data_IF_096825925368
#
_entry.id   IF_096825925368
#
_cell.length_a   1.000
_cell.length_b   1.000
_cell.length_c   1.000
_cell.angle_alpha   90.00
_cell.angle_beta   90.00
_cell.angle_gamma   90.00
#
_symmetry.space_group_name_H-M   'P 1'
#
loop_
_entity.id
_entity.type
_entity.pdbx_description
1 polymer ?
#
# COMPACT_ATOMS: atom_id res chain seq x y z
N UNK A 1 8.53 -23.34 -11.92
CA UNK A 1 7.86 -22.84 -13.52
C UNK A 1 6.91 -23.22 -13.80
N UNK A 2 6.14 -24.61 -13.94
CA UNK A 2 5.16 -24.88 -14.31
C UNK A 2 3.69 -23.74 -13.80
N UNK A 3 3.49 -23.80 -12.67
CA UNK A 3 2.59 -22.05 -12.70
C UNK A 3 2.81 -21.09 -13.74
N UNK A 4 4.05 -20.43 -14.04
CA UNK A 4 4.20 -19.42 -14.97
C UNK A 4 4.33 -20.19 -16.16
N UNK A 5 4.16 -20.78 -16.79
CA UNK A 5 4.40 -21.59 -17.91
C UNK A 5 2.39 -21.43 -18.49
N UNK A 6 1.78 -21.98 -17.39
CA UNK A 6 0.11 -21.92 -17.25
C UNK A 6 0.22 -20.51 -17.20
N UNK A 7 0.03 -19.67 -16.97
CA UNK A 7 -0.13 -18.34 -16.52
C UNK A 7 -0.10 -16.97 -17.55
N UNK A 8 1.43 -18.21 -18.99
CA UNK A 8 1.77 -17.21 -19.63
C UNK A 8 3.29 -16.69 -19.27
N UNK A 9 3.67 -16.27 -17.61
CA UNK A 9 4.34 -15.32 -17.50
C UNK A 9 5.76 -15.75 -17.77
N UNK A 10 6.32 -17.13 -17.94
CA UNK A 10 7.55 -17.48 -18.41
C UNK A 10 7.58 -16.93 -19.81
N UNK A 11 7.00 -17.09 -20.75
CA UNK A 11 6.87 -16.25 -22.04
C UNK A 11 7.44 -14.69 -22.03
N UNK A 12 6.67 -13.91 -21.33
CA UNK A 12 6.11 -12.85 -21.47
C UNK A 12 6.76 -12.10 -20.07
N UNK A 13 7.43 -12.54 -19.40
CA UNK A 13 7.76 -12.02 -17.86
C UNK A 13 9.25 -12.54 -17.02
N UNK A 14 9.68 -13.67 -18.26
CA UNK A 14 10.94 -14.30 -17.48
C UNK A 14 12.56 -13.40 -16.96
N UNK A 15 12.77 -12.87 -18.46
CA UNK A 15 13.85 -11.59 -17.68
C UNK A 15 13.99 -11.07 -16.56
N UNK A 16 12.71 -10.61 -15.64
CA UNK A 16 12.19 -10.38 -14.78
C UNK A 16 12.36 -11.28 -13.36
N UNK A 17 12.72 -12.23 -13.66
CA UNK A 17 12.39 -13.52 -12.42
C UNK A 17 13.55 -13.92 -12.14
N UNK A 18 14.14 -13.86 -10.60
CA UNK A 18 15.00 -15.12 -10.24
C UNK A 18 14.58 -16.28 -10.44
N UNK A 19 15.88 -17.04 -11.16
CA UNK A 19 15.29 -18.88 -11.71
C UNK A 19 16.25 -19.26 -10.88
N UNK A 20 16.31 -20.31 -10.13
CA UNK A 20 16.98 -20.95 -9.50
C UNK A 20 17.02 -22.28 -10.33
N UNK A 21 18.17 -23.00 -10.70
CA UNK A 21 18.53 -24.52 -11.58
C UNK A 21 19.19 -25.25 -9.95
N UNK A 22 18.37 -26.41 -9.51
CA UNK A 22 18.87 -27.48 -9.45
C UNK A 22 20.02 -28.48 -9.56
N UNK A 23 21.37 -27.86 -9.31
CA UNK A 23 22.57 -28.92 -9.67
C UNK A 23 22.87 -30.11 -9.82
N UNK A 24 21.90 -30.64 -8.43
CA UNK A 24 22.54 -31.62 -8.17
C UNK A 24 21.34 -32.72 -8.83
N UNK A 25 20.23 -32.81 -9.24
CA UNK A 25 19.45 -33.36 -10.46
C UNK A 25 19.89 -33.81 -11.51
N UNK A 26 21.29 -33.69 -11.84
CA UNK A 26 22.17 -34.46 -12.83
C UNK A 26 21.47 -33.64 -14.61
N UNK A 27 21.27 -34.24 -15.50
CA UNK A 27 21.20 -33.60 -16.44
C UNK A 27 20.40 -32.77 -17.24
N UNK A 28 19.00 -32.55 -16.64
CA UNK A 28 17.97 -32.04 -16.08
C UNK A 28 17.17 -31.58 -15.06
N UNK A 29 18.18 -30.48 -14.70
CA UNK A 29 17.54 -30.06 -13.33
C UNK A 29 16.43 -29.34 -13.38
N UNK A 30 15.57 -29.00 -12.10
CA UNK A 30 14.63 -28.82 -12.06
C UNK A 30 14.64 -27.35 -11.93
N UNK A 31 13.70 -26.30 -12.53
CA UNK A 31 13.93 -24.86 -13.02
C UNK A 31 12.88 -24.72 -11.95
N UNK A 32 13.70 -23.97 -10.93
CA UNK A 32 12.62 -23.32 -10.01
C UNK A 32 12.51 -21.60 -10.21
N UNK A 33 11.68 -21.02 -9.60
CA UNK A 33 11.60 -19.29 -9.51
C UNK A 33 11.10 -18.65 -8.35
N UNK A 34 11.60 -18.04 -7.54
CA UNK A 34 11.58 -16.78 -6.65
C UNK A 34 10.07 -16.32 -7.06
N UNK A 35 9.12 -16.22 -6.39
CA UNK A 35 7.56 -15.47 -6.60
C UNK A 35 7.85 -14.18 -7.22
N UNK A 36 7.70 -14.05 -8.80
CA UNK A 36 7.44 -12.18 -8.96
C UNK A 36 6.23 -11.38 -9.33
N UNK A 37 4.59 -12.68 -8.70
CA UNK A 37 3.89 -11.91 -8.69
C UNK A 37 2.60 -12.94 -8.10
N UNK A 38 2.11 -12.77 -7.58
CA UNK A 38 0.43 -13.80 -6.99
C UNK A 38 -0.55 -14.03 -7.80
N UNK A 39 -0.55 -13.49 -8.63
CA UNK A 39 -1.87 -13.83 -9.18
C UNK A 39 -2.11 -15.61 -9.94
N UNK A 40 -0.65 -16.34 -10.04
CA UNK A 40 -0.87 -18.20 -10.37
C UNK A 40 -1.34 -18.34 -9.46
N UNK A 41 -0.85 -18.00 -7.78
CA UNK A 41 -1.32 -18.96 -6.77
C UNK A 41 -2.59 -18.58 -6.57
N UNK A 42 -3.06 -17.10 -6.73
CA UNK A 42 -4.98 -17.23 -6.55
C UNK A 42 -5.75 -18.06 -7.35
N UNK A 43 -5.14 -18.50 -8.57
CA UNK A 43 -5.91 -18.72 -9.71
C UNK A 43 -6.06 -20.53 -8.71
N UNK A 44 -4.92 -20.92 -8.53
CA UNK A 44 -4.61 -22.19 -7.84
C UNK A 44 -5.81 -22.18 -6.57
N UNK A 45 -5.44 -21.45 -5.77
CA UNK A 45 -6.69 -21.20 -4.71
C UNK A 45 -8.19 -21.47 -4.85
N UNK A 46 -8.40 -20.35 -5.58
CA UNK A 46 -10.06 -20.59 -6.45
C UNK A 46 -10.29 -21.71 -7.14
N UNK A 47 -9.36 -22.34 -8.16
CA UNK A 47 -9.59 -23.82 -8.43
C UNK A 47 -9.44 -24.81 -7.73
N UNK A 48 -9.38 -24.95 -6.31
CA UNK A 48 -9.24 -25.82 -5.41
C UNK A 48 -10.57 -26.08 -4.60
N UNK A 49 -11.97 -25.22 -5.39
CA UNK A 49 -13.35 -25.51 -4.51
C UNK A 49 -14.10 -24.98 -6.23
N UNK A 50 -15.46 -25.80 -6.11
CA UNK A 50 -16.41 -25.34 -7.02
C UNK A 50 -16.74 -24.16 -6.39
N UNK A 51 -17.33 -23.62 -7.45
CA UNK A 51 -18.14 -22.11 -7.40
C UNK A 51 -19.52 -21.87 -8.06
N UNK A 52 -20.53 -21.43 -8.09
CA UNK A 52 -21.38 -20.83 -8.66
C UNK A 52 -21.51 -19.03 -8.86
N UNK A 53 -22.47 -18.42 -9.13
CA UNK A 53 -22.64 -16.99 -9.51
C UNK A 53 -23.12 -16.66 -8.43
N UNK A 54 -23.49 -17.09 -7.34
CA UNK A 54 -23.81 -16.45 -5.85
C UNK A 54 -22.48 -16.23 -4.82
N UNK A 55 -21.43 -17.02 -5.20
CA UNK A 55 -20.49 -16.73 -4.73
C UNK A 55 -19.35 -15.56 -4.96
N UNK A 56 -19.72 -15.15 -6.63
CA UNK A 56 -19.16 -13.80 -6.93
C UNK A 56 -19.70 -12.54 -6.73
N UNK A 57 -18.93 -11.83 -6.74
CA UNK A 57 -17.49 -11.52 -6.55
C UNK A 57 -17.02 -11.86 -5.44
N UNK A 58 -15.94 -12.97 -5.79
CA UNK A 58 -15.17 -13.71 -4.68
C UNK A 58 -14.01 -12.56 -4.45
N UNK A 59 -13.30 -12.50 -3.67
CA UNK A 59 -12.31 -11.20 -3.75
C UNK A 59 -11.03 -12.06 -2.84
N UNK A 60 -9.71 -11.94 -2.96
CA UNK A 60 -8.78 -12.70 -2.15
C UNK A 60 -7.93 -11.54 -2.23
N UNK A 61 -7.15 -11.24 -1.39
CA UNK A 61 -6.08 -10.40 -0.74
C UNK A 61 -4.53 -11.13 -0.39
N UNK A 62 -3.55 -10.81 -1.01
CA UNK A 62 -2.77 -11.47 -0.41
C UNK A 62 -0.78 -10.58 -0.64
N UNK A 63 -0.66 -10.17 0.60
CA UNK A 63 -0.13 -9.05 1.01
C UNK A 63 1.41 -10.01 1.17
N UNK A 64 2.21 -10.99 -0.05
CA UNK A 64 3.02 -11.63 0.27
C UNK A 64 4.04 -11.30 -0.51
N UNK A 65 5.31 -11.36 0.09
CA UNK A 65 6.39 -10.79 -0.37
C UNK A 65 6.70 -11.34 -1.98
N UNK A 66 6.81 -10.67 -2.70
CA UNK A 66 7.65 -10.80 -4.29
C UNK A 66 9.01 -10.50 -4.51
N UNK A 67 9.58 -11.38 -5.52
CA UNK A 67 10.79 -10.79 -6.21
C UNK A 67 11.29 -10.85 -7.62
N UNK A 68 11.60 -9.56 -7.92
CA UNK A 68 11.69 -9.41 -9.56
C UNK A 68 13.09 -9.01 -9.67
N UNK A 69 13.93 -9.28 -10.58
CA UNK A 69 15.21 -9.50 -10.95
C UNK A 69 15.21 -7.89 -11.79
N UNK A 70 15.19 -6.62 -11.24
CA UNK A 70 15.25 -5.77 -11.85
C UNK A 70 16.96 -5.55 -11.90
N UNK A 71 16.99 -5.04 -12.77
CA UNK A 71 18.46 -4.38 -13.92
C UNK A 71 19.30 -3.72 -11.96
N UNK A 72 20.55 -3.16 -12.67
CA UNK A 72 20.69 -2.75 -11.45
C UNK A 72 21.10 -1.39 -11.45
N UNK A 73 20.70 -0.95 -12.41
CA UNK A 73 20.43 0.56 -12.57
C UNK A 73 19.40 0.82 -12.62
N UNK A 74 17.99 0.19 -12.50
CA UNK A 74 16.98 0.78 -12.28
C UNK A 74 16.88 0.78 -10.82
N UNK A 75 17.82 -0.11 -9.46
CA UNK A 75 16.93 0.36 -8.50
C UNK A 75 16.95 1.14 -7.61
N UNK A 76 16.86 1.57 -6.81
CA UNK A 76 16.84 2.99 -6.45
C UNK A 76 15.87 3.12 -4.90
N UNK A 77 16.57 3.27 -3.90
CA UNK A 77 16.20 2.70 -2.15
C UNK A 77 15.36 2.76 -2.35
N UNK A 78 14.30 3.26 -1.70
CA UNK A 78 12.89 2.18 -1.06
C UNK A 78 12.02 2.32 -2.55
N UNK A 79 12.42 3.04 -3.12
CA UNK A 79 11.47 3.71 -4.48
C UNK A 79 11.20 2.56 -5.61
N UNK A 80 12.66 1.69 -5.83
CA UNK A 80 12.70 0.11 -6.69
C UNK A 80 13.75 -0.61 -5.99
N UNK A 81 13.65 -1.41 -5.62
CA UNK A 81 13.50 -3.01 -4.79
C UNK A 81 13.42 -4.06 -5.25
N UNK A 82 14.10 -5.06 -5.49
CA UNK A 82 14.15 -6.63 -5.62
C UNK A 82 13.24 -7.31 -5.16
N UNK A 83 13.14 -7.03 -3.82
CA UNK A 83 12.04 -7.96 -2.99
C UNK A 83 11.46 -6.80 -2.39
N UNK A 84 10.18 -7.04 -2.61
CA UNK A 84 8.95 -6.12 -2.07
C UNK A 84 7.51 -6.96 -1.58
N UNK A 85 6.84 -6.14 -0.66
CA UNK A 85 5.56 -6.65 -0.37
C UNK A 85 4.41 -5.47 -1.16
N UNK A 86 3.10 -6.36 -1.87
CA UNK A 86 2.20 -5.42 -2.44
C UNK A 86 1.17 -5.72 -1.59
N UNK A 87 -0.07 -4.32 -1.73
CA UNK A 87 -1.58 -4.85 -1.55
C UNK A 87 -2.04 -5.58 -2.34
N UNK A 88 -2.03 -6.66 -2.43
CA UNK A 88 -2.36 -7.13 -3.92
C UNK A 88 -3.78 -7.80 -3.12
N UNK A 89 -4.87 -7.50 -4.47
CA UNK A 89 -5.33 -8.42 -4.14
C UNK A 89 -6.00 -9.11 -5.90
N UNK A 90 -6.56 -10.17 -5.79
CA UNK A 90 -7.39 -10.89 -6.66
C UNK A 90 -9.19 -11.22 -6.63
N UNK A 91 -9.85 -10.53 -7.49
CA UNK A 91 -11.12 -10.20 -7.67
C UNK A 91 -12.10 -11.02 -9.11
N UNK A 92 -12.75 -12.01 -8.54
CA UNK A 92 -13.10 -13.15 -9.33
C UNK A 92 -14.54 -12.41 -9.52
N UNK A 93 -14.47 -12.04 -11.21
CA UNK A 93 -16.58 -11.82 -11.17
C UNK A 93 -16.83 -12.27 -12.34
N UNK A 94 -18.24 -11.84 -12.27
CA UNK A 94 -19.16 -12.98 -13.98
C UNK A 94 -18.80 -11.31 -14.70
N UNK A 95 -19.30 -11.07 -15.89
CA UNK A 95 -18.55 -10.44 -16.72
C UNK A 95 -19.87 -8.47 -16.28
N UNK A 96 -21.08 -9.34 -15.73
CA UNK A 96 -21.97 -8.21 -15.65
C UNK A 96 -21.40 -7.15 -13.86
N UNK A 97 -20.40 -8.24 -13.33
CA UNK A 97 -20.11 -7.55 -12.22
C UNK A 97 -18.72 -6.21 -12.24
N UNK A 98 -18.14 -6.45 -13.59
CA UNK A 98 -16.86 -5.72 -13.38
C UNK A 98 -17.23 -4.35 -13.29
N UNK A 99 -18.14 -3.63 -13.55
CA UNK A 99 -18.32 -2.09 -13.71
C UNK A 99 -18.21 -1.61 -12.32
N UNK A 100 -19.30 -2.11 -11.65
CA UNK A 100 -19.43 -2.19 -10.05
C UNK A 100 -18.25 -2.64 -9.50
N UNK A 101 -17.09 -3.49 -9.63
CA UNK A 101 -16.47 -3.90 -9.03
C UNK A 101 -14.93 -2.74 -9.04
N UNK A 102 -14.67 -2.50 -10.53
CA UNK A 102 -13.81 -1.71 -10.95
C UNK A 102 -14.19 0.16 -9.84
N UNK A 103 -15.60 0.13 -10.16
CA UNK A 103 -15.86 1.87 -9.34
C UNK A 103 -15.60 1.55 -7.65
N UNK A 104 -15.96 0.38 -7.14
CA UNK A 104 -15.30 0.12 -5.74
C UNK A 104 -14.33 0.52 -5.26
N UNK A 105 -13.49 -0.12 -6.31
CA UNK A 105 -11.96 -0.11 -5.83
C UNK A 105 -11.53 1.38 -6.25
N UNK A 106 -11.66 2.27 -7.57
CA UNK A 106 -11.93 3.60 -7.41
C UNK A 106 -11.95 4.31 -6.05
N UNK A 107 -13.15 4.04 -5.86
CA UNK A 107 -14.14 4.54 -4.13
C UNK A 107 -13.06 4.62 -3.15
N UNK A 108 -12.53 3.31 -2.75
CA UNK A 108 -11.59 2.80 -1.99
C UNK A 108 -10.17 3.77 -2.15
N UNK A 109 -10.02 3.74 -3.64
CA UNK A 109 -8.29 4.18 -3.99
C UNK A 109 -8.48 6.32 -3.60
N UNK A 110 -9.56 6.62 -3.68
CA UNK A 110 -10.29 8.21 -3.62
C UNK A 110 -9.89 8.48 -1.90
N UNK A 111 -10.61 7.27 -1.33
CA UNK A 111 -10.69 7.43 0.40
C UNK A 111 -8.99 7.21 0.81
N UNK A 112 -8.38 6.38 -0.47
CA UNK A 112 -7.04 6.09 0.71
C UNK A 112 -5.76 6.86 0.31
N UNK A 113 -6.26 7.83 -0.42
CA UNK A 113 -4.87 8.61 -1.33
C UNK A 113 -5.61 9.82 -0.64
N UNK A 114 -6.92 10.18 -0.26
CA UNK A 114 -7.45 11.29 0.54
C UNK A 114 -6.78 10.90 1.93
N UNK A 115 -6.33 10.14 2.74
CA UNK A 115 -5.80 10.52 3.80
C UNK A 115 -4.53 10.54 4.17
N UNK A 116 -3.97 10.82 3.27
CA UNK A 116 -2.62 11.28 2.88
C UNK A 116 -2.38 12.44 2.73
N UNK A 117 -3.56 13.08 1.73
CA UNK A 117 -3.39 14.47 1.16
C UNK A 117 -2.59 14.35 0.16
N UNK A 118 -2.63 13.10 -0.87
CA UNK A 118 -2.33 13.01 -1.79
C UNK A 118 -3.17 12.90 -3.33
N UNK A 119 -2.34 14.22 -4.36
CA UNK A 119 -3.55 14.09 -5.34
C UNK A 119 -2.77 13.06 -6.63
N UNK A 120 -3.66 12.51 -6.97
CA UNK A 120 -3.64 10.97 -8.13
C UNK A 120 -4.60 11.79 -9.31
N UNK A 121 -4.12 11.05 -10.64
CA UNK A 121 -4.38 10.90 -11.95
C UNK A 121 -4.90 9.82 -12.47
N UNK A 122 -5.25 9.25 -13.44
CA UNK A 122 -5.98 7.97 -13.72
C UNK A 122 -5.35 7.62 -15.11
N UNK A 123 -4.82 6.85 -15.32
CA UNK A 123 -4.49 6.11 -16.90
C UNK A 123 -4.85 5.04 -17.20
N UNK A 124 -5.73 5.23 -18.73
CA UNK A 124 -6.10 4.12 -19.22
C UNK A 124 -5.04 3.01 -19.88
N UNK A 125 -4.48 2.52 -19.54
CA UNK A 125 -3.52 1.27 -20.55
C UNK A 125 -4.22 0.95 -21.39
N UNK A 126 -3.75 1.11 -22.93
CA UNK A 126 -4.47 0.26 -23.82
C UNK A 126 -3.51 -0.92 -24.31
N UNK A 127 -4.25 -1.65 -25.19
CA UNK A 127 -3.99 -3.03 -25.85
C UNK A 127 -2.72 -3.05 -26.27
N UNK A 128 -1.08 -3.68 -25.95
CA UNK A 128 0.16 -3.21 -26.18
C UNK A 128 0.39 -4.42 -27.56
N UNK A 129 1.85 -3.90 -28.38
CA UNK A 129 2.01 -4.79 -29.91
C UNK A 129 1.45 -6.52 -29.39
N UNK A 130 2.32 -6.77 -28.41
CA UNK A 130 2.08 -7.73 -27.80
C UNK A 130 1.45 -8.61 -26.97
N UNK A 131 0.59 -9.15 -27.05
CA UNK A 131 -0.61 -8.93 -26.24
C UNK A 131 -1.45 -11.20 -26.59
N UNK A 132 -1.78 -11.08 -25.51
CA UNK A 132 -2.73 -12.43 -25.37
C UNK A 132 -4.10 -12.76 -25.58
N UNK A 133 -4.95 -13.61 -26.18
CA UNK A 133 -6.21 -13.39 -26.65
C UNK A 133 -6.71 -12.89 -27.48
N UNK A 134 -8.00 -12.19 -28.00
CA UNK A 134 -8.56 -11.66 -29.88
C UNK A 134 -8.24 -10.48 -29.71
N UNK A 135 -8.63 -9.83 -30.55
CA UNK A 135 -9.02 -8.24 -30.37
C UNK A 135 -10.18 -7.68 -29.89
N UNK A 136 -11.24 -8.38 -30.18
CA UNK A 136 -13.08 -8.40 -29.72
C UNK A 136 -13.10 -8.49 -28.05
N UNK A 137 -12.58 -9.46 -27.52
CA UNK A 137 -12.04 -9.11 -25.98
C UNK A 137 -11.68 -8.34 -25.15
N UNK A 138 -10.48 -7.58 -25.88
CA UNK A 138 -9.70 -6.11 -25.72
C UNK A 138 -10.43 -5.02 -25.79
N UNK A 139 -11.09 -5.01 -27.28
CA UNK A 139 -11.76 -3.41 -27.26
C UNK A 139 -12.86 -3.60 -26.54
N UNK A 140 -14.20 -4.89 -26.46
CA UNK A 140 -14.83 -4.34 -24.92
C UNK A 140 -14.59 -4.47 -23.49
N UNK A 141 -12.85 -4.69 -23.07
CA UNK A 141 -12.51 -4.47 -21.92
C UNK A 141 -11.99 -3.38 -22.18
N UNK A 142 -11.63 -2.56 -22.79
CA UNK A 142 -11.21 -1.18 -22.95
C UNK A 142 -12.08 -0.25 -23.18
N UNK A 143 -13.64 -0.43 -23.28
CA UNK A 143 -14.67 0.09 -23.57
C UNK A 143 -15.24 0.08 -22.23
N UNK A 144 -15.06 -0.84 -21.73
CA UNK A 144 -15.72 -1.36 -20.19
C UNK A 144 -15.13 -0.38 -18.83
N UNK A 145 -13.47 -0.84 -19.36
CA UNK A 145 -13.14 0.39 -18.29
C UNK A 145 -13.10 1.66 -18.67
N UNK A 146 -13.16 2.28 -19.94
CA UNK A 146 -13.09 3.69 -20.33
C UNK A 146 -14.81 4.21 -19.63
N UNK A 147 -15.92 3.16 -19.92
CA UNK A 147 -17.04 3.55 -19.16
C UNK A 147 -17.35 3.96 -17.67
N UNK A 148 -15.99 3.43 -17.13
CA UNK A 148 -16.15 3.21 -15.25
C UNK A 148 -15.63 4.72 -15.34
N UNK A 149 -14.43 4.84 -16.22
CA UNK A 149 -13.41 6.08 -15.85
C UNK A 149 -14.66 7.10 -16.42
N UNK A 150 -15.31 7.44 -17.74
CA UNK A 150 -15.72 8.35 -17.98
C UNK A 150 -17.47 8.61 -16.61
N UNK A 151 -17.65 7.93 -16.21
CA UNK A 151 -18.95 8.01 -15.15
C UNK A 151 -17.99 8.63 -13.75
N UNK A 152 -16.79 8.21 -13.11
CA UNK A 152 -16.20 8.22 -12.08
C UNK A 152 -16.09 9.22 -12.04
N UNK A 153 -16.12 10.48 -12.30
CA UNK A 153 -15.80 11.87 -12.38
C UNK A 153 -14.26 12.38 -12.16
N UNK A 154 -13.19 11.52 -11.93
CA UNK A 154 -12.17 11.76 -12.31
C UNK A 154 -11.22 11.70 -13.45
N UNK A 155 -10.01 13.04 -13.45
CA UNK A 155 -9.41 12.92 -14.06
C UNK A 155 -8.55 11.89 -14.80
N UNK A 156 -8.90 11.31 -16.29
CA UNK A 156 -7.60 10.25 -16.60
C UNK A 156 -7.19 10.61 -18.75
N UNK A 157 -6.42 10.06 -18.48
CA UNK A 157 -5.76 9.96 -20.19
C UNK A 157 -5.23 8.50 -20.44
N UNK A 158 -5.36 8.59 -21.98
CA UNK A 158 -4.96 7.22 -22.44
C UNK A 158 -3.66 7.10 -22.61
N UNK A 159 -3.10 5.99 -21.89
CA UNK A 159 -1.56 5.46 -22.04
C UNK A 159 -2.28 4.16 -23.08
N UNK A 160 -1.11 4.63 -24.87
CA UNK A 160 -1.44 3.56 -25.53
C UNK A 160 -0.08 2.42 -25.53
N UNK A 161 -1.13 1.59 -25.49
CA UNK A 161 -0.02 0.11 -25.83
C UNK A 161 0.40 -0.25 -24.41
N UNK A 162 -0.11 0.54 -22.96
CA UNK A 162 0.43 0.44 -21.37
C UNK A 162 -0.31 -0.98 -21.04
N UNK A 163 -1.44 -1.10 -21.74
CA UNK A 163 -2.04 -2.10 -21.07
C UNK A 163 -1.25 -3.41 -20.89
N UNK A 164 -1.12 -4.78 -19.96
CA UNK A 164 -0.71 -5.74 -19.67
C UNK A 164 -0.62 -6.81 -20.36
N UNK A 165 0.19 -7.55 -21.14
CA UNK A 165 0.12 -8.64 -21.96
C UNK A 165 -1.43 -9.40 -22.20
N UNK A 166 -2.00 -9.52 -20.72
CA UNK A 166 -3.55 -10.50 -20.52
C UNK A 166 -4.51 -9.37 -20.52
N UNK A 167 -4.31 -8.13 -20.80
CA UNK A 167 -5.68 -6.93 -20.57
C UNK A 167 -5.60 -5.45 -20.20
N UNK A 168 -6.28 -4.69 -20.21
CA UNK A 168 -6.46 -3.52 -20.37
C UNK A 168 -5.97 -3.28 -18.63
N UNK A 169 -6.03 -2.23 -18.52
CA UNK A 169 -5.50 -1.37 -16.90
C UNK A 169 -5.91 -0.03 -16.44
N UNK A 170 -6.12 -0.05 -15.35
CA UNK A 170 -6.25 1.29 -15.06
C UNK A 170 -4.98 1.24 -14.21
N UNK A 171 -4.01 2.55 -14.64
CA UNK A 171 -3.04 2.72 -13.50
C UNK A 171 -3.16 4.38 -12.66
N UNK A 172 -2.95 4.25 -11.47
CA UNK A 172 -2.85 5.07 -10.26
C UNK A 172 -1.71 5.63 -10.31
N UNK A 173 -1.68 7.32 -11.06
CA UNK A 173 -0.46 8.16 -11.37
C UNK A 173 -0.25 9.09 -10.26
N UNK A 174 0.57 9.36 -9.73
CA UNK A 174 0.96 10.22 -8.61
C UNK A 174 2.24 11.02 -8.45
N UNK A 175 2.33 12.46 -8.72
CA UNK A 175 3.28 13.32 -8.76
C UNK A 175 4.14 13.09 -7.58
N UNK A 176 5.17 12.70 -7.37
CA UNK A 176 6.22 13.45 -5.96
C UNK A 176 6.14 14.96 -6.16
N UNK A 177 6.81 14.95 -4.56
CA UNK A 177 7.11 16.31 -4.19
C UNK A 177 8.51 17.13 -5.24
N UNK A 178 8.73 16.43 -5.83
CA UNK A 178 9.54 16.41 -6.87
C UNK A 178 9.68 16.49 -8.27
N UNK A 179 8.05 16.21 -8.53
CA UNK A 179 7.45 16.57 -9.72
C UNK A 179 7.76 15.03 -10.66
N UNK A 180 8.46 14.12 -10.30
CA UNK A 180 8.57 12.57 -10.59
C UNK A 180 7.36 11.79 -10.65
N UNK A 181 6.76 11.38 -11.62
CA UNK A 181 5.67 10.82 -12.14
C UNK A 181 5.78 9.36 -11.42
N UNK A 182 5.21 8.40 -10.87
CA UNK A 182 5.12 7.26 -10.11
C UNK A 182 3.48 6.35 -10.56
N UNK A 183 3.66 5.58 -10.83
CA UNK A 183 2.85 4.29 -10.84
C UNK A 183 2.79 4.05 -9.39
N UNK A 184 1.22 3.84 -8.88
CA UNK A 184 1.73 3.29 -7.45
C UNK A 184 0.72 1.78 -7.44
N UNK A 185 -0.72 2.49 -7.96
CA UNK A 185 -1.55 1.21 -8.03
C UNK A 185 -1.86 1.30 -9.36
N UNK A 186 -2.69 -0.03 -9.63
CA UNK A 186 -2.84 -0.34 -11.31
C UNK A 186 -4.14 -1.51 -10.57
N UNK A 187 -5.17 -1.26 -11.25
CA UNK A 187 -6.67 -2.07 -12.05
C UNK A 187 -6.32 -2.77 -12.98
N UNK A 188 -6.52 -4.11 -13.70
CA UNK A 188 -5.97 -4.83 -14.69
C UNK A 188 -6.85 -6.16 -14.80
N UNK A 189 -7.76 -5.51 -15.97
CA UNK A 189 -8.87 -6.58 -16.32
C UNK A 189 -8.30 -7.72 -17.08
N UNK A 190 -8.27 -9.19 -16.32
CA UNK A 190 -7.88 -10.27 -17.43
C UNK A 190 -9.14 -11.21 -17.55
N UNK A 191 -9.22 -11.22 -18.72
CA UNK A 191 -9.72 -12.86 -19.62
C UNK A 191 -8.61 -13.60 -19.94
N UNK A 192 -7.67 -13.68 -19.74
CA UNK A 192 -6.79 -14.94 -20.39
C UNK A 192 -6.25 -15.53 -19.49
N UNK A 193 -5.54 -15.09 -18.22
CA UNK A 193 -5.39 -15.84 -17.30
C UNK A 193 -6.46 -17.07 -16.45
N UNK A 194 -7.37 -17.18 -16.18
CA UNK A 194 -8.47 -17.54 -16.13
C UNK A 194 -8.80 -18.91 -16.73
N UNK A 195 -8.71 -18.65 -17.66
CA UNK A 195 -8.80 -19.66 -19.46
C UNK A 195 -8.08 -20.11 -19.30
N UNK A 196 -6.41 -19.87 -19.16
CA UNK A 196 -5.54 -21.14 -19.03
C UNK A 196 -5.26 -21.92 -17.81
N UNK A 197 -5.97 -21.61 -16.80
CA UNK A 197 -5.89 -22.33 -15.30
C UNK A 197 -7.34 -23.16 -15.37
N UNK A 198 -8.12 -22.92 -16.65
CA UNK A 198 -9.22 -23.64 -16.74
C UNK A 198 -10.30 -23.47 -15.58
N UNK A 199 -10.72 -21.87 -15.32
CA UNK A 199 -11.11 -21.67 -14.25
C UNK A 199 -12.74 -21.69 -14.31
N UNK A 200 -13.28 -22.21 -13.15
CA UNK A 200 -15.20 -21.91 -13.98
C UNK A 200 -16.17 -22.17 -12.76
N UNK A 201 -17.16 -21.58 -13.17
CA UNK A 201 -17.80 -21.20 -12.07
C UNK A 201 -19.47 -21.84 -12.41
N UNK A 202 -20.50 -22.07 -12.20
CA UNK A 202 -21.97 -22.40 -12.47
C UNK A 202 -22.52 -21.20 -12.73
N UNK A 203 -23.15 -20.77 -13.77
CA UNK A 203 -24.15 -19.65 -13.25
C UNK A 203 -25.20 -19.86 -13.37
N UNK A 204 -26.52 -18.94 -13.39
CA UNK A 204 -27.60 -18.77 -12.81
C UNK A 204 -28.62 -19.98 -13.90
N UNK A 205 -28.14 -19.99 -15.38
CA UNK A 205 -28.63 -20.93 -16.29
C UNK A 205 -28.15 -22.51 -16.35
N UNK A 206 -27.54 -22.76 -15.15
CA UNK A 206 -26.34 -23.90 -15.22
C UNK A 206 -25.28 -24.52 -15.77
N UNK A 207 -25.35 -23.44 -16.45
CA UNK A 207 -23.65 -23.57 -17.92
C UNK A 207 -22.97 -23.29 -17.01
N UNK A 208 -21.49 -23.41 -17.23
CA UNK A 208 -20.04 -23.62 -16.76
C UNK A 208 -19.63 -22.39 -17.39
N UNK A 209 -18.91 -21.07 -16.86
CA UNK A 209 -18.43 -20.26 -17.53
C UNK A 209 -17.18 -19.77 -16.80
N UNK A 210 -16.30 -19.27 -17.87
CA UNK A 210 -14.80 -18.84 -16.75
C UNK A 210 -15.31 -17.17 -16.35
N UNK A 211 -14.65 -17.62 -14.99
CA UNK A 211 -14.99 -16.23 -14.31
C UNK A 211 -13.75 -15.11 -14.82
N UNK A 212 -13.88 -13.52 -14.76
CA UNK A 212 -13.04 -12.63 -14.83
C UNK A 212 -12.62 -12.22 -14.03
N UNK A 213 -11.23 -12.29 -14.29
CA UNK A 213 -10.03 -11.77 -13.39
C UNK A 213 -9.94 -10.18 -13.01
N UNK A 214 -9.89 -9.71 -11.59
CA UNK A 214 -9.77 -7.95 -11.44
C UNK A 214 -8.20 -7.82 -10.68
N UNK A 215 -6.85 -7.89 -11.33
CA UNK A 215 -5.80 -8.08 -10.24
C UNK A 215 -5.83 -6.37 -10.01
N UNK A 216 -5.87 -6.22 -8.53
CA UNK A 216 -5.74 -4.70 -8.04
C UNK A 216 -4.80 -4.33 -7.07
N UNK A 217 -4.16 -3.48 -7.03
CA UNK A 217 -3.18 -3.01 -6.20
C UNK A 217 -3.43 -1.43 -6.12
N UNK A 218 -3.73 -0.66 -4.59
CA UNK A 218 -4.00 0.50 -4.53
C UNK A 218 -2.76 1.33 -4.18
N UNK A 219 -2.21 1.09 -3.88
CA UNK A 219 -0.55 1.71 -3.23
C UNK A 219 0.49 1.24 -3.90
N UNK A 220 0.78 0.18 -3.95
CA UNK A 220 1.51 -0.71 -5.01
C UNK A 220 2.43 -1.22 -4.30
N UNK A 221 3.75 -1.32 -4.15
CA UNK A 221 4.57 -1.57 -3.07
C UNK A 221 4.69 -0.87 -2.31
N UNK A 222 4.64 -1.53 -0.75
CA UNK A 222 5.04 -0.96 0.34
C UNK A 222 5.92 -0.20 0.58
N UNK A 223 7.54 -0.60 0.14
CA UNK A 223 8.82 -0.36 0.60
C UNK A 223 8.12 0.91 -0.12
N UNK A 224 7.83 1.38 -1.99
CA UNK A 224 7.69 2.52 -2.49
C UNK A 224 6.81 3.19 -1.91
N UNK A 225 5.45 3.04 -1.48
CA UNK A 225 4.97 3.90 -0.77
C UNK A 225 5.42 4.45 0.22
N UNK A 226 6.29 3.50 1.28
CA UNK A 226 7.00 4.19 2.41
C UNK A 226 7.67 5.29 2.06
N UNK A 227 8.83 5.15 1.12
CA UNK A 227 9.47 6.27 0.29
C UNK A 227 9.10 7.27 -0.21
N UNK A 228 7.96 7.39 -1.11
CA UNK A 228 7.31 8.14 -0.93
C UNK A 228 6.58 9.00 0.09
N UNK A 229 6.17 8.54 1.15
CA UNK A 229 5.44 8.92 2.16
C UNK A 229 6.07 9.94 2.91
N UNK A 230 7.74 9.51 3.00
CA UNK A 230 8.84 10.15 3.85
C UNK A 230 9.56 11.35 2.97
N UNK A 231 9.37 11.30 1.66
CA UNK A 231 9.74 12.58 1.10
C UNK A 231 8.50 13.88 0.99
N UNK A 232 7.16 13.29 1.02
CA UNK A 232 5.53 13.61 0.62
C UNK A 232 5.44 15.16 1.91
N UNK A 233 6.15 13.81 3.69
CA UNK A 233 5.99 14.41 4.50
C UNK A 233 7.45 15.32 5.30
N UNK A 234 8.37 14.97 4.18
CA UNK A 234 9.89 15.26 4.37
C UNK A 234 10.29 14.93 5.84
N UNK A 235 10.15 14.02 6.46
CA UNK A 235 9.92 12.99 7.35
C UNK A 235 9.60 13.75 8.58
N UNK A 236 8.58 14.48 8.67
CA UNK A 236 7.38 15.02 9.42
C UNK A 236 6.29 14.83 9.57
N UNK A 237 6.66 13.21 9.92
CA UNK A 237 4.64 12.71 10.04
C UNK A 237 3.66 13.02 10.36
N UNK A 238 2.39 12.72 10.12
CA UNK A 238 1.64 13.61 11.20
C UNK A 238 1.44 12.67 12.04
N UNK A 239 0.49 12.84 13.46
CA UNK A 239 0.52 12.45 14.65
C UNK A 239 0.35 10.84 14.42
N UNK A 240 -0.55 10.51 13.77
CA UNK A 240 -1.45 9.23 13.55
C UNK A 240 -0.13 8.20 13.21
N UNK A 241 0.57 8.78 12.06
CA UNK A 241 1.90 7.74 11.33
C UNK A 241 2.79 7.91 11.89
N UNK A 242 3.36 8.69 12.94
CA UNK A 242 4.48 9.22 13.52
C UNK A 242 5.19 7.85 14.47
N UNK A 243 6.54 7.41 13.86
CA UNK A 243 6.88 6.35 14.81
C UNK A 243 6.88 6.60 16.65
N UNK A 244 7.48 7.36 16.66
CA UNK A 244 7.67 8.21 18.31
C UNK A 244 6.37 9.09 17.70
N UNK A 245 5.17 9.23 18.89
CA UNK A 245 4.39 10.21 18.59
C UNK A 245 4.57 11.34 19.79
N UNK A 246 5.26 11.16 21.20
CA UNK A 246 5.23 12.10 22.26
C UNK A 246 6.70 11.50 22.36
N UNK A 247 7.54 12.56 23.07
CA UNK A 247 9.05 12.45 23.60
C UNK A 247 8.51 12.90 25.31
N UNK A 248 8.91 12.38 26.25
CA UNK A 248 8.74 12.83 27.89
C UNK A 248 10.50 13.51 27.75
N UNK A 249 10.60 14.54 28.53
CA UNK A 249 12.20 14.69 28.83
C UNK A 249 11.60 15.32 30.64
N UNK A 250 12.14 14.56 31.20
CA UNK A 250 12.30 14.79 32.63
C UNK A 250 13.51 15.74 32.59
N UNK A 251 13.54 17.18 33.45
CA UNK A 251 14.01 18.13 33.86
C UNK A 251 15.49 17.80 34.56
N UNK A 252 15.15 16.89 35.72
CA UNK A 252 16.21 16.25 36.26
C UNK A 252 15.69 14.68 36.45
N UNK A 253 16.83 13.95 37.47
CA UNK A 253 16.54 12.66 37.90
C UNK A 253 15.26 12.10 38.28
N UNK A 254 15.13 13.36 39.84
CA UNK A 254 14.45 13.28 40.32
C UNK A 254 12.80 13.00 39.79
N UNK A 255 12.76 13.74 38.85
CA UNK A 255 11.34 13.30 37.64
C UNK A 255 11.29 12.31 36.91
N UNK A 256 12.23 11.42 36.90
CA UNK A 256 12.63 10.02 35.95
C UNK A 256 10.80 9.44 36.39
N UNK A 257 10.82 9.31 37.29
CA UNK A 257 9.38 8.66 38.42
C UNK A 257 8.13 8.81 37.37
N UNK A 258 7.96 9.98 37.77
CA UNK A 258 6.49 10.64 36.83
C UNK A 258 6.86 11.17 35.37
N UNK A 259 7.94 11.20 34.86
CA UNK A 259 7.72 11.14 33.33
C UNK A 259 7.57 9.67 32.68
N UNK A 260 8.01 8.63 33.75
CA UNK A 260 7.38 7.46 33.65
C UNK A 260 6.31 6.81 33.50
N UNK A 261 5.43 7.74 34.78
CA UNK A 261 4.39 7.44 35.05
C UNK A 261 2.97 8.10 33.98
N UNK A 262 3.47 8.90 33.03
CA UNK A 262 2.87 9.62 31.79
C UNK A 262 3.32 8.84 30.60
N UNK A 263 4.46 7.95 30.94
CA UNK A 263 4.56 7.43 29.60
C UNK A 263 3.95 6.09 29.71
N UNK A 264 3.48 5.16 30.86
CA UNK A 264 2.66 4.47 31.19
C UNK A 264 1.05 4.95 30.84
N UNK A 265 0.99 6.14 31.04
CA UNK A 265 -0.40 6.63 30.77
C UNK A 265 -0.49 6.75 29.90
N UNK A 266 0.29 7.43 28.24
CA UNK A 266 0.07 7.36 27.22
C UNK A 266 0.32 5.85 26.44
N UNK A 267 1.16 5.04 26.75
CA UNK A 267 1.30 3.68 25.95
C UNK A 267 -0.25 2.83 26.46
N UNK A 268 -0.88 3.06 27.61
CA UNK A 268 -1.82 2.47 28.34
C UNK A 268 -3.05 2.58 27.11
N UNK A 269 -3.23 4.09 26.12
CA UNK A 269 -3.66 4.53 25.62
C UNK A 269 -3.67 3.98 24.01
N UNK A 270 -2.67 3.28 23.30
CA UNK A 270 -2.15 2.96 22.51
C UNK A 270 -0.94 4.18 21.57
N UNK A 271 -1.41 5.28 22.60
CA UNK A 271 0.30 6.34 22.40
C UNK A 271 1.49 5.90 22.30
N UNK A 272 2.01 6.01 21.02
CA UNK A 272 3.42 5.93 20.59
C UNK A 272 4.69 6.82 21.45
N UNK A 273 5.13 6.24 22.61
CA UNK A 273 5.45 7.47 23.80
C UNK A 273 6.71 6.54 24.27
N UNK A 274 7.86 7.43 24.36
CA UNK A 274 9.33 7.16 24.76
C UNK A 274 9.73 8.20 26.37
N UNK A 275 10.62 7.90 27.32
CA UNK A 275 11.18 8.69 27.96
C UNK A 275 12.70 8.82 27.37
N UNK A 276 13.06 10.05 27.63
CA UNK A 276 14.47 10.31 27.02
C UNK A 276 15.05 10.96 28.15
N UNK A 277 15.78 10.21 28.95
CA UNK A 277 16.90 10.73 30.30
C UNK A 277 17.62 10.84 30.20
N UNK A 278 18.59 10.52 29.29
CA UNK A 278 20.45 10.49 28.88
C UNK A 278 20.64 12.09 28.14
N UNK A 279 21.57 12.64 28.76
CA UNK A 279 22.39 13.90 28.12
C UNK A 279 21.35 15.29 28.70
N UNK A 280 21.97 16.33 28.41
CA UNK A 280 21.27 17.63 29.19
C UNK A 280 20.00 18.07 28.26
N UNK A 281 19.03 18.50 29.44
CA UNK A 281 17.33 18.93 28.75
C UNK A 281 17.50 19.50 26.97
N UNK A 282 18.21 20.40 26.98
CA UNK A 282 18.53 21.04 26.14
C UNK A 282 18.59 20.21 24.42
N UNK A 283 19.89 19.03 24.84
CA UNK A 283 20.30 18.68 24.02
C UNK A 283 18.96 17.75 23.34
N UNK A 284 18.30 16.75 24.70
CA UNK A 284 16.96 15.98 24.51
C UNK A 284 16.18 17.38 23.55
N UNK A 285 15.96 18.45 23.94
CA UNK A 285 15.09 19.03 23.09
C UNK A 285 15.30 19.24 21.97
N UNK A 286 16.49 19.65 21.39
CA UNK A 286 17.24 19.29 20.16
C UNK A 286 16.98 18.26 19.25
N UNK A 287 17.40 17.36 20.05
CA UNK A 287 17.29 15.74 19.38
C UNK A 287 15.92 15.63 18.46
N UNK A 288 14.68 15.33 19.74
CA UNK A 288 13.49 15.72 19.65
C UNK A 288 12.95 16.76 17.84
N UNK A 289 13.25 17.39 18.07
CA UNK A 289 12.86 18.60 17.03
C UNK A 289 13.80 18.28 15.56
N UNK A 290 15.02 17.47 15.61
CA UNK A 290 15.80 16.78 14.56
C UNK A 290 14.93 15.59 14.05
N UNK A 291 14.53 15.07 15.07
CA UNK A 291 13.73 13.67 14.37
C UNK A 291 12.38 14.29 14.45
N UNK A 292 11.98 15.06 14.19
CA UNK A 292 10.72 16.11 13.73
C UNK A 292 9.44 14.85 14.56
N UNK A 293 9.61 15.00 16.13
CA UNK A 293 9.02 14.21 16.97
C UNK A 293 7.12 15.51 16.88
N UNK A 294 6.20 14.52 16.73
CA UNK A 294 5.13 15.69 16.89
C UNK A 294 4.86 16.53 18.46
N UNK A 295 4.91 16.05 19.48
CA UNK A 295 5.03 16.27 20.82
C UNK A 295 6.03 16.03 21.89
N UNK A 296 6.43 17.32 22.12
CA UNK A 296 7.26 16.91 23.66
C UNK A 296 6.70 17.14 24.27
N UNK A 297 7.11 16.24 25.54
CA UNK A 297 6.79 16.58 26.97
C UNK A 297 7.56 16.88 27.98
N UNK A 298 7.72 18.38 28.96
CA UNK A 298 8.65 19.01 29.42
C UNK A 298 8.09 18.34 30.88
N UNK A 299 9.27 17.73 32.10
CA UNK A 299 8.53 17.65 33.20
C UNK A 299 9.60 18.03 34.08
N UNK A 300 9.14 19.07 34.73
CA UNK A 300 9.89 19.46 36.28
C UNK A 300 9.62 19.34 37.51
N UNK A 301 10.34 19.96 38.36
CA UNK A 301 9.26 19.81 39.71
C UNK A 301 8.24 20.65 39.89
N UNK A 302 7.77 21.69 39.17
CA UNK A 302 6.82 22.27 39.23
C UNK A 302 5.56 21.71 38.75
N UNK A 303 5.82 20.70 37.69
CA UNK A 303 5.01 19.59 36.59
C UNK A 303 4.55 18.56 37.36
N UNK A 304 5.68 18.22 38.27
CA UNK A 304 5.26 16.98 39.19
C UNK A 304 4.59 17.49 40.48
N UNK A 305 4.80 18.62 41.05
CA UNK A 305 4.09 19.41 42.32
C UNK A 305 2.50 19.21 42.00
N UNK A 306 2.41 20.01 40.58
CA UNK A 306 0.97 20.12 40.53
C UNK A 306 0.30 19.15 39.45
N UNK A 307 0.69 17.85 39.59
CA UNK A 307 0.33 17.04 38.32
C UNK A 307 0.02 17.44 36.55
N UNK A 308 0.70 18.28 36.34
CA UNK A 308 0.74 18.76 34.94
C UNK A 308 1.87 18.61 34.32
N UNK A 309 1.78 19.01 32.73
CA UNK A 309 2.90 18.84 31.92
C UNK A 309 2.88 19.96 30.90
N UNK A 310 4.40 20.19 30.69
CA UNK A 310 4.53 21.43 29.93
C UNK A 310 4.74 20.40 28.33
N UNK A 311 3.80 20.93 27.18
CA UNK A 311 3.81 20.01 26.22
C UNK A 311 3.99 21.36 24.99
N UNK A 312 5.12 20.96 24.44
CA UNK A 312 5.42 21.31 23.13
C UNK A 312 5.00 20.92 21.61
N UNK A 313 4.49 21.52 20.88
CA UNK A 313 3.73 20.79 19.68
C UNK A 313 4.79 21.44 18.27
N UNK A 314 5.42 20.41 17.16
CA UNK A 314 5.55 20.84 16.02
C UNK A 314 5.33 21.53 15.37
N UNK A 315 6.28 22.57 14.91
CA UNK A 315 5.90 23.98 14.19
C UNK A 315 5.36 24.92 14.91
N UNK A 316 4.17 24.62 16.29
CA UNK A 316 3.49 26.15 16.98
C UNK A 316 4.38 26.41 17.77
N UNK A 317 5.04 25.65 18.81
CA UNK A 317 5.96 25.83 19.73
C UNK A 317 5.58 24.93 21.34
N UNK A 318 5.26 26.53 21.62
CA UNK A 318 4.94 25.78 23.75
C UNK A 318 3.63 25.89 23.54
N UNK A 319 2.60 25.12 23.88
CA UNK A 319 1.40 25.14 24.25
C UNK A 319 1.64 25.27 25.39
N UNK A 320 1.78 25.48 26.57
CA UNK A 320 1.59 25.49 28.05
C UNK A 320 1.38 24.74 28.58
N UNK A 321 1.17 24.21 29.95
CA UNK A 321 0.53 23.59 31.15
C UNK A 321 -0.64 22.56 30.59
N UNK A 322 -0.93 20.99 30.26
CA UNK A 322 -1.87 20.79 30.20
C UNK A 322 -1.98 19.72 31.30
N UNK A 323 -3.28 19.26 31.83
CA UNK A 323 -3.29 17.98 32.61
C UNK A 323 -3.13 16.74 31.71
N UNK A 324 -2.83 16.05 32.43
CA UNK A 324 -2.30 14.33 31.28
C UNK A 324 -3.97 14.01 30.47
N UNK A 325 -4.80 14.11 31.40
CA UNK A 325 -5.71 13.54 30.97
C UNK A 325 -5.96 14.23 29.56
N UNK A 326 -6.22 16.00 30.01
CA UNK A 326 -6.43 16.41 28.47
C UNK A 326 -5.61 16.76 27.29
N UNK A 327 -4.53 16.04 27.30
CA UNK A 327 -3.22 16.19 26.95
C UNK A 327 -3.73 14.73 26.12
N UNK A 328 -3.67 13.64 26.79
CA UNK A 328 -4.54 12.12 26.22
C UNK A 328 -5.47 12.46 24.64
N UNK A 329 -6.44 13.12 25.55
CA UNK A 329 -8.01 13.73 24.83
C UNK A 329 -7.57 13.73 23.64
N UNK A 330 -6.65 15.06 23.75
CA UNK A 330 -6.23 15.97 22.53
C UNK A 330 -5.66 14.93 21.66
N UNK A 331 -4.91 14.29 21.98
CA UNK A 331 -3.77 13.23 21.01
C UNK A 331 -4.62 12.11 20.04
N UNK A 332 -5.66 11.96 21.11
CA UNK A 332 -6.59 10.27 20.35
C UNK A 332 -7.67 10.91 19.40
N UNK A 333 -8.03 12.57 19.27
CA UNK A 333 -8.15 13.05 18.89
C UNK A 333 -7.43 13.28 17.35
N UNK A 334 -7.27 13.82 17.68
CA UNK A 334 -6.10 13.99 16.17
C UNK A 334 -5.31 12.87 15.45
N UNK A 335 -4.98 11.88 16.37
CA UNK A 335 -5.54 10.22 15.69
C UNK A 335 -6.33 9.78 14.98
N UNK A 336 -7.75 9.95 15.92
CA UNK A 336 -8.77 9.22 14.95
C UNK A 336 -9.23 10.14 13.76
N UNK A 337 -9.17 11.67 14.04
CA UNK A 337 -9.52 12.39 13.04
C UNK A 337 -8.52 12.44 11.76
N UNK A 338 -7.57 11.69 11.82
CA UNK A 338 -5.89 11.74 10.70
C UNK A 338 -5.35 13.01 10.29
N UNK A 339 -5.62 14.00 11.57
CA UNK A 339 -5.57 15.25 11.40
C UNK A 339 -3.79 15.50 10.41
N UNK A 340 -3.69 15.69 9.55
CA UNK A 340 -2.67 16.57 9.08
C UNK A 340 -2.34 17.47 9.34
N UNK A 341 -1.21 18.21 9.83
CA UNK A 341 -0.90 19.94 10.26
C UNK A 341 0.45 19.74 9.24
N UNK A 342 0.67 21.11 8.53
CA UNK A 342 1.78 21.04 7.64
C UNK A 342 2.14 22.26 8.50
#
# INVERSE_FOLDING_TARGET
>A
KQLYEISGHWDHYKDKMFIIEDKNQGKNPDIYCLKPMNCPNAMIVYKHQTHSYRDLPLRYSDCDVLHRNEKSGELSGLLRVSKFIQDDAHIFVSLSQIKSEIQNILDIAKLFYSIFNIKFQLRLGTRPQDFMGNKKDWDKAEEDLKDVLDKSGLYYYIGKGEGAFYGPKIDIMMQDCLNRDWQLGTIQLDFQIPKNFGLTYTDSDGSLKTPIVIHRVIYGSLERFMGILIEHFAGAFPLWLSPIQTVILPVGGKNIEYANSINMSLKAKNIRSEVWSNETLSKRIRNAELQKTPYIVVVGDKEQEHSIIAVRERFVGDLGAFSIEDFISRLIKEIEDKIIKN
#
